data_IF_446658376901
#
_entry.id   IF_446658376901
#
_cell.length_a   1.000
_cell.length_b   1.000
_cell.length_c   1.000
_cell.angle_alpha   90.00
_cell.angle_beta   90.00
_cell.angle_gamma   90.00
#
_symmetry.space_group_name_H-M   'P 1'
#
loop_
_entity.id
_entity.type
_entity.pdbx_description
1 polymer ?
#
# COMPACT_ATOMS: atom_id res chain seq x y z
N UNK A 1 20.53 -21.84 -60.96
CA UNK A 1 21.30 -22.44 -59.70
C UNK A 1 20.95 -22.13 -58.37
N UNK A 2 19.72 -22.98 -57.70
CA UNK A 2 19.15 -22.72 -56.82
C UNK A 2 20.08 -22.65 -55.55
N UNK A 3 19.62 -21.55 -54.74
CA UNK A 3 20.63 -21.89 -53.64
C UNK A 3 19.99 -22.51 -52.59
N UNK A 4 20.75 -23.61 -51.87
CA UNK A 4 19.98 -24.54 -50.97
C UNK A 4 19.53 -23.23 -49.59
N UNK A 5 18.59 -22.74 -49.32
CA UNK A 5 17.80 -22.37 -48.20
C UNK A 5 17.85 -23.07 -46.91
N UNK A 6 17.63 -24.16 -47.22
CA UNK A 6 17.75 -25.18 -45.98
C UNK A 6 19.39 -25.12 -45.07
N UNK A 7 20.27 -25.16 -45.91
CA UNK A 7 21.59 -25.11 -45.28
C UNK A 7 22.12 -24.01 -44.28
N UNK A 8 21.43 -22.44 -44.93
CA UNK A 8 21.44 -21.52 -44.04
C UNK A 8 20.54 -21.31 -43.24
N UNK A 9 18.99 -21.84 -43.15
CA UNK A 9 18.77 -21.69 -41.96
C UNK A 9 18.67 -22.65 -41.32
N UNK A 10 19.65 -23.72 -41.41
CA UNK A 10 19.95 -24.40 -39.95
C UNK A 10 20.93 -23.73 -38.99
N UNK A 11 22.27 -23.23 -39.70
CA UNK A 11 22.95 -22.38 -39.10
C UNK A 11 22.71 -20.97 -38.69
N UNK A 12 21.82 -20.29 -38.92
CA UNK A 12 20.98 -19.54 -37.71
C UNK A 12 19.49 -19.54 -37.66
N UNK A 13 19.93 -19.76 -36.51
CA UNK A 13 18.82 -20.13 -35.25
C UNK A 13 17.35 -18.89 -35.04
N UNK A 14 17.50 -17.85 -36.01
CA UNK A 14 17.19 -16.67 -35.50
C UNK A 14 15.54 -17.26 -36.38
N UNK A 15 14.78 -18.30 -36.72
CA UNK A 15 13.85 -18.54 -36.98
C UNK A 15 13.08 -19.33 -35.30
N UNK A 16 14.06 -19.42 -34.67
CA UNK A 16 13.80 -19.92 -33.17
C UNK A 16 13.54 -18.64 -32.66
N UNK A 17 14.05 -17.18 -32.56
CA UNK A 17 13.92 -16.03 -31.79
C UNK A 17 12.60 -15.72 -31.63
N UNK A 18 12.00 -15.69 -30.49
CA UNK A 18 10.61 -15.47 -30.24
C UNK A 18 10.39 -14.04 -31.42
N UNK A 19 8.93 -14.12 -32.01
CA UNK A 19 8.56 -13.10 -33.01
C UNK A 19 8.41 -11.79 -32.02
N UNK A 20 8.94 -10.74 -33.04
CA UNK A 20 8.88 -9.03 -32.25
C UNK A 20 7.92 -9.27 -31.51
N UNK A 21 7.31 -9.18 -30.34
CA UNK A 21 6.49 -8.28 -29.73
C UNK A 21 5.51 -7.13 -30.05
N UNK A 22 6.33 -6.21 -30.88
CA UNK A 22 5.39 -5.40 -31.89
C UNK A 22 4.97 -5.50 -32.91
N UNK A 23 5.46 -6.85 -33.34
CA UNK A 23 4.64 -7.30 -34.70
C UNK A 23 6.02 -6.77 -35.46
N UNK A 24 6.56 -7.87 -36.91
CA UNK A 24 7.11 -6.70 -38.07
C UNK A 24 6.20 -6.25 -39.32
N UNK A 25 6.74 -5.56 -40.19
CA UNK A 25 6.25 -5.67 -41.44
C UNK A 25 5.31 -6.74 -41.89
N UNK A 26 5.75 -7.69 -41.66
CA UNK A 26 5.12 -8.96 -41.72
C UNK A 26 4.62 -10.72 -41.01
N UNK A 27 5.13 -9.95 -39.72
CA UNK A 27 4.83 -10.91 -38.69
C UNK A 27 3.66 -10.03 -37.36
N UNK A 28 2.96 -11.14 -37.40
CA UNK A 28 1.46 -11.07 -36.32
C UNK A 28 2.03 -10.66 -35.16
N UNK A 29 1.45 -9.42 -34.29
CA UNK A 29 1.83 -9.40 -33.11
C UNK A 29 1.56 -10.25 -32.01
N UNK A 30 2.15 -10.55 -31.22
CA UNK A 30 1.93 -11.55 -30.05
C UNK A 30 0.59 -11.35 -29.66
N UNK A 31 -0.26 -12.25 -29.13
CA UNK A 31 -1.51 -12.18 -28.91
C UNK A 31 -1.38 -11.52 -27.56
N UNK A 32 -2.26 -10.28 -27.12
CA UNK A 32 -2.29 -9.63 -26.13
C UNK A 32 -2.05 -10.73 -24.64
N UNK A 33 -2.95 -11.73 -24.49
CA UNK A 33 -3.37 -12.47 -23.52
C UNK A 33 -1.69 -13.70 -23.70
N UNK A 34 -1.19 -13.95 -24.41
CA UNK A 34 0.45 -13.99 -24.46
C UNK A 34 1.45 -13.09 -24.16
N UNK A 35 1.17 -11.75 -24.15
CA UNK A 35 1.92 -10.71 -23.53
C UNK A 35 2.62 -10.65 -22.23
N UNK A 36 3.80 -10.14 -21.56
CA UNK A 36 4.52 -10.82 -21.05
C UNK A 36 3.55 -10.20 -19.54
N UNK A 37 2.91 -11.29 -18.44
CA UNK A 37 2.49 -11.12 -17.32
C UNK A 37 3.51 -9.67 -16.44
N UNK A 38 2.78 -8.79 -15.62
CA UNK A 38 2.89 -7.66 -15.09
C UNK A 38 4.55 -8.68 -14.30
N UNK A 39 5.89 -8.09 -14.00
CA UNK A 39 6.78 -8.29 -13.35
C UNK A 39 6.35 -8.41 -12.20
N UNK A 40 6.56 -10.22 -11.50
CA UNK A 40 6.00 -10.30 -10.12
C UNK A 40 6.90 -9.42 -9.75
N UNK A 41 6.40 -8.57 -8.46
CA UNK A 41 7.47 -7.96 -7.40
C UNK A 41 7.90 -8.95 -6.37
N UNK A 42 8.94 -8.85 -5.80
CA UNK A 42 9.72 -9.88 -4.77
C UNK A 42 8.97 -9.34 -3.15
N UNK A 43 8.65 -9.74 -2.21
CA UNK A 43 7.42 -9.81 -0.73
C UNK A 43 8.27 -8.42 -0.27
N UNK A 44 9.99 -8.18 -0.13
CA UNK A 44 10.73 -7.14 0.09
C UNK A 44 10.48 -5.97 -0.61
N UNK A 45 10.06 -6.07 -1.80
CA UNK A 45 9.74 -4.53 -2.66
C UNK A 45 8.45 -3.98 -2.70
N UNK A 46 7.78 -5.40 -2.51
CA UNK A 46 6.12 -4.81 -2.15
C UNK A 46 6.07 -3.75 -1.04
N UNK A 47 4.93 -3.25 -1.04
CA UNK A 47 4.65 -2.08 -0.25
C UNK A 47 4.36 -3.22 1.45
N UNK A 48 4.66 -2.34 2.43
CA UNK A 48 3.90 -3.05 3.76
C UNK A 48 2.48 -2.80 4.00
N UNK A 49 3.07 -1.18 4.17
CA UNK A 49 1.47 -0.62 4.39
C UNK A 49 0.99 0.78 2.90
N UNK A 50 0.27 0.20 2.44
CA UNK A 50 -0.76 0.78 1.63
C UNK A 50 -1.36 2.46 2.12
N UNK A 51 -0.81 3.31 1.20
CA UNK A 51 -1.97 4.55 1.88
C UNK A 51 -2.98 4.56 0.94
N UNK A 52 -3.04 3.89 -0.01
CA UNK A 52 -4.19 4.04 -1.37
C UNK A 52 -4.74 2.29 -1.00
N UNK A 53 -6.74 3.11 -0.90
CA UNK A 53 -7.20 1.68 -0.68
C UNK A 53 -8.30 1.91 -1.67
N UNK A 54 -8.89 0.46 -2.20
CA UNK A 54 -10.38 1.13 -3.03
C UNK A 54 -11.30 2.31 -2.87
N UNK A 55 -11.87 2.62 -3.63
CA UNK A 55 -12.79 3.42 -3.12
C UNK A 55 -12.34 5.61 -3.25
N UNK A 56 -10.33 5.29 -2.84
CA UNK A 56 -10.24 6.01 -3.20
C UNK A 56 -10.01 6.81 -4.51
N UNK A 57 -10.18 8.44 -4.20
CA UNK A 57 -10.36 9.14 -5.50
C UNK A 57 -8.43 9.81 -5.37
N UNK A 58 -8.32 9.46 -6.89
CA UNK A 58 -6.79 9.68 -7.25
C UNK A 58 -6.42 10.64 -8.74
N UNK A 59 -5.69 10.56 -8.79
CA UNK A 59 -4.89 11.77 -9.88
C UNK A 59 -3.67 11.17 -10.60
N UNK A 60 -3.52 10.65 -11.61
CA UNK A 60 -2.63 10.07 -12.95
C UNK A 60 -1.65 11.62 -12.66
N UNK A 61 -0.28 11.23 -12.39
CA UNK A 61 0.89 12.48 -12.56
C UNK A 61 1.63 12.07 -13.25
N UNK A 62 1.71 10.77 -14.06
CA UNK A 62 2.48 10.15 -14.92
C UNK A 62 2.25 9.02 -15.72
N UNK A 63 2.16 9.24 -16.73
CA UNK A 63 1.46 8.16 -17.92
C UNK A 63 1.73 9.01 -19.41
N UNK A 64 0.82 8.49 -20.11
CA UNK A 64 1.03 9.03 -21.19
C UNK A 64 -0.44 10.44 -21.56
N UNK A 65 0.00 11.43 -22.27
CA UNK A 65 -0.36 13.31 -22.13
C UNK A 65 -1.90 12.81 -22.14
N UNK A 66 -2.77 12.07 -22.61
CA UNK A 66 -3.83 11.56 -22.75
C UNK A 66 -4.83 11.76 -20.99
N UNK A 67 -4.13 11.15 -20.81
CA UNK A 67 -4.72 10.46 -19.12
C UNK A 67 -4.18 11.02 -18.13
N UNK A 68 -3.38 11.99 -18.13
CA UNK A 68 -2.19 12.89 -17.22
C UNK A 68 -2.88 13.82 -16.84
N UNK A 69 -3.44 14.01 -15.71
CA UNK A 69 -3.96 15.11 -14.70
C UNK A 69 -5.23 14.55 -14.89
N UNK A 70 -5.52 13.55 -15.16
CA UNK A 70 -7.58 13.09 -15.09
C UNK A 70 -7.66 12.11 -13.74
N UNK A 71 -8.78 12.95 -13.34
CA UNK A 71 -9.17 12.15 -11.94
C UNK A 71 -9.86 10.69 -12.00
N UNK A 72 -9.69 9.71 -11.16
CA UNK A 72 -10.11 8.72 -11.27
C UNK A 72 -10.40 7.81 -9.70
N UNK A 73 -11.26 7.01 -9.60
CA UNK A 73 -11.71 5.96 -8.50
C UNK A 73 -10.78 4.55 -8.30
N UNK A 74 -9.86 4.64 -7.56
CA UNK A 74 -9.90 3.40 -7.41
C UNK A 74 -10.80 1.85 -7.16
N UNK A 75 -10.41 1.37 -8.45
CA UNK A 75 -11.71 -0.18 -8.03
C UNK A 75 -10.75 -1.48 -7.33
N UNK A 76 -9.88 -1.41 -7.65
CA UNK A 76 -9.11 -2.63 -6.89
C UNK A 76 -7.47 -2.72 -7.00
N UNK A 77 -7.03 -2.83 -5.98
CA UNK A 77 -5.69 -2.84 -5.70
C UNK A 77 -4.77 -4.10 -5.25
N UNK A 78 -3.82 -4.38 -6.27
CA UNK A 78 -3.03 -5.53 -6.58
C UNK A 78 -1.49 -4.93 -5.92
N UNK A 79 -1.66 -5.49 -3.97
CA UNK A 79 -0.53 -5.25 -3.49
C UNK A 79 0.76 -6.34 -3.88
N UNK A 80 0.48 -7.51 -4.77
CA UNK A 80 1.73 -8.29 -5.51
C UNK A 80 2.56 -7.57 -6.31
N UNK A 81 1.90 -6.62 -6.85
CA UNK A 81 2.36 -6.36 -8.60
C UNK A 81 2.78 -4.90 -8.19
N UNK A 82 2.26 -4.02 -7.07
CA UNK A 82 2.03 -2.70 -6.48
C UNK A 82 1.46 -1.84 -7.63
N UNK A 83 0.24 -2.29 -7.85
CA UNK A 83 -0.40 -1.97 -9.36
C UNK A 83 -2.10 -1.81 -8.49
N UNK A 84 -2.25 -0.75 -9.48
CA UNK A 84 -3.78 0.20 -9.00
C UNK A 84 -4.52 -0.06 -10.28
N UNK A 85 -5.93 -0.36 -10.07
CA UNK A 85 -6.79 -0.52 -11.12
C UNK A 85 -7.96 0.38 -11.29
N UNK A 86 -7.88 1.01 -12.01
CA UNK A 86 -9.29 2.93 -11.97
C UNK A 86 -10.21 2.03 -12.32
N UNK A 87 -11.47 2.86 -12.04
CA UNK A 87 -12.96 2.65 -12.82
C UNK A 87 -13.02 3.21 -13.86
N UNK A 88 -12.51 4.00 -14.10
CA UNK A 88 -12.95 4.82 -15.38
C UNK A 88 -12.19 4.75 -16.47
N UNK A 89 -13.74 4.88 -17.86
CA UNK A 89 -13.29 4.47 -18.79
C UNK A 89 -11.94 5.04 -19.63
N UNK A 90 -11.85 6.32 -19.12
CA UNK A 90 -10.27 6.87 -19.85
C UNK A 90 -9.15 6.64 -19.46
N UNK A 91 -9.38 5.35 -18.50
CA UNK A 91 -7.71 4.76 -17.89
C UNK A 91 -7.96 3.78 -18.55
N UNK A 92 -8.76 3.35 -19.41
CA UNK A 92 -9.01 1.62 -19.90
C UNK A 92 -8.51 1.51 -20.91
N UNK A 93 -7.59 0.84 -22.14
CA UNK A 93 -7.01 0.56 -22.66
C UNK A 93 -8.44 0.21 -24.03
N UNK A 94 -8.80 1.10 -25.21
CA UNK A 94 -9.84 0.62 -26.16
C UNK A 94 -9.20 -0.46 -27.03
N UNK A 95 -10.17 -1.58 -26.82
CA UNK A 95 -9.61 -2.58 -28.01
C UNK A 95 -10.94 -2.84 -29.02
N UNK A 96 -10.52 -3.17 -30.24
CA UNK A 96 -11.33 -4.11 -31.25
C UNK A 96 -11.94 -5.96 -30.56
N UNK A 97 -13.01 -5.83 -30.35
CA UNK A 97 -13.33 -7.20 -30.36
C UNK A 97 -12.75 -8.37 -31.91
N UNK A 98 -12.35 -8.98 -31.73
CA UNK A 98 -11.79 -9.65 -32.81
C UNK A 98 -13.09 -10.95 -33.26
N UNK A 99 -13.43 -10.61 -34.53
CA UNK A 99 -14.30 -11.87 -34.88
C UNK A 99 -13.43 -13.21 -34.63
N UNK A 100 -13.84 -13.85 -34.02
CA UNK A 100 -13.63 -15.50 -33.88
C UNK A 100 -13.66 -16.21 -35.37
N UNK A 101 -14.64 -15.80 -36.25
CA UNK A 101 -14.66 -16.31 -37.47
C UNK A 101 -14.47 -15.74 -38.54
N UNK A 102 -13.93 -15.98 -39.68
CA UNK A 102 -14.50 -14.85 -40.64
C UNK A 102 -16.26 -14.76 -41.15
N UNK A 103 -16.11 -13.51 -41.19
CA UNK A 103 -18.09 -13.43 -41.91
C UNK A 103 -18.97 -13.28 -40.30
N UNK A 104 -18.13 -13.57 -39.39
CA UNK A 104 -18.96 -13.09 -37.89
C UNK A 104 -19.36 -11.60 -37.68
N UNK A 105 -20.95 -11.42 -37.61
CA UNK A 105 -21.51 -10.29 -37.05
C UNK A 105 -21.23 -10.02 -35.53
N UNK A 106 -20.38 -9.19 -35.03
CA UNK A 106 -19.99 -8.79 -34.04
C UNK A 106 -21.69 -8.26 -33.53
N UNK A 107 -22.03 -9.06 -32.14
CA UNK A 107 -22.82 -8.20 -31.66
C UNK A 107 -22.73 -6.69 -31.05
N UNK A 108 -23.36 -5.65 -31.84
CA UNK A 108 -23.31 -4.30 -31.28
C UNK A 108 -23.47 -3.63 -30.09
N UNK A 109 -23.89 -5.31 -29.19
CA UNK A 109 -24.05 -4.85 -27.68
C UNK A 109 -22.81 -4.41 -26.83
N UNK A 110 -22.41 -2.96 -27.43
CA UNK A 110 -21.61 -2.00 -26.22
C UNK A 110 -21.46 -0.63 -26.71
N UNK A 111 -22.30 0.26 -26.94
CA UNK A 111 -22.21 1.99 -27.01
C UNK A 111 -21.38 1.96 -28.34
N UNK A 112 -22.74 2.30 -28.99
CA UNK A 112 -21.92 3.49 -30.20
C UNK A 112 -22.11 2.86 -31.49
N UNK A 113 -23.13 2.74 -32.57
CA UNK A 113 -23.33 2.12 -33.72
C UNK A 113 -22.09 2.94 -34.63
N UNK A 114 -20.62 2.45 -34.68
CA UNK A 114 -20.64 2.50 -36.41
C UNK A 114 -19.66 1.04 -36.37
N UNK A 115 -19.37 0.07 -36.79
CA UNK A 115 -18.86 -1.07 -37.86
C UNK A 115 -17.83 -1.73 -37.33
N UNK A 116 -17.26 -1.86 -36.06
CA UNK A 116 -16.51 -2.50 -34.95
C UNK A 116 -16.58 -2.40 -33.66
N UNK A 117 -17.04 -3.50 -33.28
CA UNK A 117 -17.30 -3.76 -31.51
C UNK A 117 -16.31 -3.64 -31.02
N UNK A 118 -16.03 -2.56 -30.16
CA UNK A 118 -15.14 -2.22 -29.10
C UNK A 118 -15.66 -2.04 -27.84
N UNK A 119 -14.62 -2.55 -27.26
CA UNK A 119 -14.61 -2.88 -25.76
C UNK A 119 -13.22 -2.18 -24.57
N UNK A 120 -13.81 -1.51 -23.81
CA UNK A 120 -13.06 -1.36 -22.49
C UNK A 120 -11.94 -2.17 -22.25
N UNK A 121 -10.66 -2.46 -22.22
CA UNK A 121 -10.21 -2.96 -20.95
C UNK A 121 -9.39 -1.78 -20.11
N UNK A 122 -9.85 -2.47 -18.73
CA UNK A 122 -9.27 -2.01 -18.14
C UNK A 122 -7.43 -1.85 -17.69
N UNK A 123 -6.53 -0.99 -17.47
CA UNK A 123 -5.73 -1.31 -17.21
C UNK A 123 -4.67 -0.82 -15.50
N UNK A 124 -3.71 -1.52 -15.40
CA UNK A 124 -3.26 -1.63 -14.10
C UNK A 124 -1.97 0.04 -13.89
N UNK A 125 -2.11 0.50 -13.46
CA UNK A 125 -1.52 1.41 -12.48
C UNK A 125 -0.11 1.57 -11.92
N UNK A 126 0.85 1.50 -12.03
CA UNK A 126 1.70 1.66 -10.78
C UNK A 126 1.54 2.59 -9.88
N UNK A 127 1.54 2.16 -8.26
CA UNK A 127 1.09 2.98 -7.35
C UNK A 127 1.97 4.74 -7.41
N UNK A 128 3.09 4.59 -7.74
CA UNK A 128 4.24 6.11 -7.88
C UNK A 128 3.66 6.95 -9.27
N UNK A 129 2.15 6.63 -9.67
CA UNK A 129 2.07 7.25 -10.93
C UNK A 129 0.79 7.97 -10.42
N UNK A 130 0.58 7.85 -9.26
CA UNK A 130 -1.15 8.26 -8.48
C UNK A 130 -0.17 9.23 -7.65
N UNK A 131 -1.81 10.09 -7.12
CA UNK A 131 -1.83 11.05 -6.70
C UNK A 131 -2.69 10.83 -5.46
N UNK A 132 -3.60 10.74 -4.37
CA UNK A 132 -4.01 10.89 -3.21
C UNK A 132 -5.27 12.32 -3.78
N UNK A 133 -6.12 12.30 -4.10
CA UNK A 133 -7.08 13.80 -3.64
C UNK A 133 -7.69 13.93 -2.46
N UNK A 134 -7.70 14.89 -2.19
CA UNK A 134 -8.19 15.38 -0.76
C UNK A 134 -9.70 16.30 -1.34
N UNK A 135 -10.77 16.02 0.23
CA UNK A 135 -11.73 16.91 -0.74
C UNK A 135 -11.93 17.33 1.05
N UNK A 136 -11.52 18.96 0.61
CA UNK A 136 -11.87 19.82 1.79
C UNK A 136 -12.66 21.11 1.42
N UNK A 137 -13.21 21.67 2.22
CA UNK A 137 -14.36 22.87 2.28
C UNK A 137 -15.17 22.74 0.64
N UNK A 138 -15.15 21.55 0.29
CA UNK A 138 -16.20 21.28 -1.14
C UNK A 138 -14.81 21.22 -2.21
N UNK A 139 -14.22 21.41 -2.46
CA UNK A 139 -12.46 21.67 -3.04
C UNK A 139 -11.93 20.41 -3.28
N UNK A 140 -11.65 20.20 -4.24
CA UNK A 140 -10.50 18.58 -4.79
C UNK A 140 -8.98 19.68 -4.99
N UNK A 141 -8.65 18.75 -3.83
CA UNK A 141 -6.77 19.36 -4.06
C UNK A 141 -6.42 17.82 -4.32
N UNK A 142 -4.98 18.04 -5.10
CA UNK A 142 -4.08 16.56 -5.07
C UNK A 142 -2.82 16.76 -4.20
N UNK A 143 -3.09 15.70 -3.43
CA UNK A 143 -1.55 15.37 -2.46
C UNK A 143 -0.37 15.48 -3.09
N UNK A 144 0.46 15.87 -2.75
CA UNK A 144 2.42 15.92 -3.70
C UNK A 144 2.72 15.06 -3.02
N UNK A 145 2.58 14.75 -1.59
CA UNK A 145 3.27 14.05 -0.73
C UNK A 145 2.27 13.09 0.27
N UNK A 146 3.20 12.00 0.64
CA UNK A 146 2.17 11.13 1.55
C UNK A 146 2.73 10.60 2.50
N UNK A 147 2.08 10.88 4.21
CA UNK A 147 2.95 10.79 5.07
C UNK A 147 1.59 9.73 5.87
N UNK A 148 2.37 8.75 6.59
CA UNK A 148 1.46 7.69 8.06
C UNK A 148 1.79 8.24 9.30
N UNK A 149 0.97 7.92 10.03
CA UNK A 149 1.23 7.55 11.33
C UNK A 149 1.82 6.36 11.63
N UNK A 150 2.27 6.92 12.80
CA UNK A 150 3.00 5.10 13.63
C UNK A 150 1.53 4.12 12.67
N UNK A 151 2.41 2.49 12.76
CA UNK A 151 1.27 1.81 12.55
C UNK A 151 0.91 1.09 14.23
N UNK A 152 -0.58 0.84 14.57
CA UNK A 152 -0.96 0.35 15.47
C UNK A 152 -2.24 -0.92 15.41
N UNK A 153 -2.01 -1.69 16.29
CA UNK A 153 -2.60 -3.11 15.99
C UNK A 153 -3.87 -2.65 16.24
N UNK A 154 -5.33 -2.87 16.10
CA UNK A 154 -6.70 -2.52 16.38
C UNK A 154 -7.05 -3.74 16.87
N UNK A 155 -6.61 -4.34 18.30
CA UNK A 155 -7.45 -6.07 18.51
C UNK A 155 -8.77 -6.01 18.41
N UNK A 156 -9.55 -4.85 18.37
CA UNK A 156 -11.13 -4.84 18.11
C UNK A 156 -11.05 -5.44 16.54
N UNK A 157 -10.47 -4.74 15.49
CA UNK A 157 -10.78 -5.29 14.41
C UNK A 157 -9.60 -5.65 14.17
N UNK A 158 -9.40 -6.92 14.32
CA UNK A 158 -8.03 -8.03 14.16
C UNK A 158 -7.19 -7.32 13.54
N UNK A 159 -7.17 -5.35 13.40
CA UNK A 159 -5.89 -5.14 11.81
C UNK A 159 -4.93 -4.06 12.41
N UNK A 160 -4.37 -3.72 11.42
CA UNK A 160 -3.32 -2.85 11.42
C UNK A 160 -3.75 -1.95 11.48
N UNK A 161 -4.13 -0.76 12.32
CA UNK A 161 -4.11 0.90 11.66
C UNK A 161 -3.14 1.89 11.64
N UNK A 162 -3.40 2.77 10.82
CA UNK A 162 -2.88 4.03 10.98
C UNK A 162 -3.32 5.27 10.24
N UNK A 163 -3.33 6.36 10.54
CA UNK A 163 -3.47 7.76 9.85
C UNK A 163 -2.77 7.88 8.37
N UNK A 164 -3.29 8.09 7.40
CA UNK A 164 -2.26 9.06 6.40
C UNK A 164 -2.45 10.18 6.19
N UNK A 165 -1.49 10.96 6.02
CA UNK A 165 -1.22 12.60 6.10
C UNK A 165 -1.05 12.86 4.32
N UNK A 166 -1.73 13.50 4.13
CA UNK A 166 -1.44 14.42 2.66
C UNK A 166 -0.72 15.61 2.87
N UNK A 167 0.62 15.70 2.11
CA UNK A 167 0.33 17.18 1.58
C UNK A 167 -0.03 17.89 0.56
N UNK A 168 -0.40 19.30 0.99
CA UNK A 168 -1.33 20.01 -0.15
C UNK A 168 -0.37 21.57 0.37
N UNK A 169 -0.07 21.70 -1.25
CA UNK A 169 0.78 23.27 -1.05
C UNK A 169 -0.13 24.33 -1.59
N UNK A 170 -1.43 24.08 -1.53
CA UNK A 170 -2.44 25.27 -1.68
C UNK A 170 -3.32 25.10 -0.50
N UNK A 171 -3.10 24.53 0.23
CA UNK A 171 -3.41 24.72 1.79
C UNK A 171 -2.42 25.08 2.55
N UNK A 172 -1.22 25.27 2.38
CA UNK A 172 -0.61 25.99 3.12
C UNK A 172 -0.95 27.35 3.67
N UNK A 173 -0.90 27.97 4.67
CA UNK A 173 -0.99 29.24 4.67
C UNK A 173 -2.66 29.60 5.46
N UNK A 174 -3.46 28.77 4.75
CA UNK A 174 -4.85 29.00 5.22
C UNK A 174 -5.30 28.79 6.54
N UNK A 175 -6.03 29.87 7.16
CA UNK A 175 -6.99 29.30 8.04
C UNK A 175 -7.79 28.20 8.61
N UNK A 176 -7.47 26.70 9.46
CA UNK A 176 -8.15 25.54 9.44
C UNK A 176 -9.81 26.17 9.94
N UNK A 177 -10.69 25.84 9.10
CA UNK A 177 -12.59 26.00 9.22
C UNK A 177 -12.30 24.83 10.24
N UNK A 178 -12.81 25.87 11.90
CA UNK A 178 -12.95 24.97 12.66
C UNK A 178 -11.92 25.31 13.85
N UNK A 179 -10.52 25.22 13.78
CA UNK A 179 -9.57 25.99 14.87
C UNK A 179 -9.42 27.00 14.68
N UNK A 180 -9.62 28.13 15.79
CA UNK A 180 -9.28 29.64 16.31
C UNK A 180 -7.73 29.86 15.91
N UNK A 181 -7.10 30.24 15.43
CA UNK A 181 -5.57 30.38 15.30
C UNK A 181 -4.99 29.35 14.56
N UNK A 182 -5.09 28.31 14.43
CA UNK A 182 -3.95 27.60 13.74
C UNK A 182 -4.21 27.54 12.05
N UNK A 183 -2.61 27.89 11.35
CA UNK A 183 -2.64 27.72 10.39
C UNK A 183 -2.25 26.09 9.50
N UNK A 184 -3.06 25.75 8.46
CA UNK A 184 -2.47 24.80 8.10
C UNK A 184 -1.31 24.71 7.97
N UNK A 185 -0.70 23.70 8.13
CA UNK A 185 1.15 23.43 7.87
C UNK A 185 0.93 22.84 6.65
N UNK A 186 -0.12 22.45 5.68
CA UNK A 186 -0.40 22.09 4.07
C UNK A 186 -0.74 20.22 4.17
N UNK A 187 -0.06 19.88 5.46
CA UNK A 187 -0.58 18.13 5.88
C UNK A 187 -1.92 18.08 6.42
N UNK A 188 -2.87 17.34 5.48
CA UNK A 188 -4.47 17.35 5.34
C UNK A 188 -4.02 16.16 5.97
N UNK A 189 -5.02 15.40 6.72
CA UNK A 189 -5.09 14.39 8.00
C UNK A 189 -6.50 13.40 6.48
N UNK A 190 -6.29 12.51 5.14
CA UNK A 190 -7.04 11.78 4.73
C UNK A 190 -7.47 10.27 5.27
N UNK A 191 -8.77 10.49 5.86
CA UNK A 191 -9.51 9.86 6.39
C UNK A 191 -9.68 8.34 4.81
N UNK A 192 -10.03 7.26 5.75
CA UNK A 192 -9.86 5.85 4.84
C UNK A 192 -11.77 5.90 4.39
N UNK A 193 -11.62 5.52 3.15
CA UNK A 193 -12.99 5.11 2.56
C UNK A 193 -13.65 4.17 3.27
N UNK A 194 -14.69 4.77 3.39
CA UNK A 194 -15.83 4.26 3.64
C UNK A 194 -16.11 2.98 3.10
N UNK A 195 -15.78 1.32 3.07
CA UNK A 195 -15.96 0.28 2.40
C UNK A 195 -17.36 -0.58 2.92
N UNK A 196 -18.12 -0.34 1.99
CA UNK A 196 -19.55 -0.67 2.19
C UNK A 196 -19.31 -2.07 2.46
N UNK A 197 -19.46 -3.16 4.02
CA UNK A 197 -19.38 -4.29 4.66
C UNK A 197 -20.55 -5.05 3.67
N UNK A 198 -19.93 -6.12 2.39
CA UNK A 198 -20.79 -7.01 1.82
C UNK A 198 -21.30 -7.65 3.53
N UNK A 199 -23.14 -7.38 3.50
CA UNK A 199 -23.68 -7.78 4.51
C UNK A 199 -23.37 -9.73 4.30
N UNK A 200 -22.56 -10.20 5.12
CA UNK A 200 -22.98 -11.73 4.71
C UNK A 200 -23.78 -12.34 4.80
N UNK A 201 -24.78 -12.89 4.18
CA UNK A 201 -26.04 -13.32 4.45
C UNK A 201 -26.03 -14.55 5.21
N UNK A 202 -26.30 -14.74 6.44
CA UNK A 202 -26.08 -16.09 7.30
C UNK A 202 -26.25 -17.15 6.34
N UNK A 203 -25.37 -17.87 6.63
CA UNK A 203 -25.17 -19.40 5.63
C UNK A 203 -26.39 -20.04 7.19
N UNK A 204 -26.70 -21.37 6.61
CA UNK A 204 -27.53 -22.14 6.91
C UNK A 204 -26.95 -23.06 8.18
N UNK A 205 -25.31 -22.91 8.06
CA UNK A 205 -24.60 -23.72 8.93
C UNK A 205 -24.07 -22.49 10.26
N UNK A 206 -24.43 -20.95 9.95
CA UNK A 206 -23.63 -20.18 10.94
C UNK A 206 -25.16 -20.18 11.59
N UNK A 207 -23.93 -20.37 13.15
CA UNK A 207 -24.84 -19.91 14.53
C UNK A 207 -25.38 -18.76 14.59
N UNK A 208 -26.38 -18.65 15.36
CA UNK A 208 -27.13 -17.61 15.64
C UNK A 208 -26.48 -16.51 16.24
N UNK A 209 -26.28 -15.06 16.68
CA UNK A 209 -25.85 -14.31 17.55
C UNK A 209 -26.37 -14.50 18.81
N UNK A 210 -27.47 -14.93 19.34
CA UNK A 210 -27.75 -14.92 20.22
C UNK A 210 -27.52 -16.79 20.93
N UNK A 211 -27.43 -17.78 20.34
CA UNK A 211 -26.95 -19.19 20.57
C UNK A 211 -25.23 -18.89 21.03
N UNK A 212 -24.62 -17.86 19.77
CA UNK A 212 -23.13 -17.86 20.33
C UNK A 212 -22.79 -17.10 21.35
N UNK A 213 -23.39 -16.28 21.89
CA UNK A 213 -23.57 -15.59 22.79
C UNK A 213 -23.61 -16.26 24.42
N UNK A 214 -24.50 -16.89 24.14
CA UNK A 214 -25.29 -17.94 25.22
C UNK A 214 -24.11 -18.52 25.69
N UNK A 215 -23.45 -18.16 27.13
CA UNK A 215 -22.80 -18.37 28.42
C UNK A 215 -23.42 -19.98 28.92
N UNK A 216 -22.79 -20.86 27.97
CA UNK A 216 -22.87 -22.48 28.52
C UNK A 216 -22.42 -22.88 29.89
N UNK A 217 -21.45 -21.98 29.93
CA UNK A 217 -20.57 -22.61 31.33
C UNK A 217 -21.15 -21.84 32.64
N UNK A 218 -21.44 -22.48 33.19
CA UNK A 218 -22.50 -22.91 34.68
C UNK A 218 -20.99 -23.16 35.35
N UNK A 219 -20.32 -22.86 36.54
CA UNK A 219 -19.61 -22.87 37.47
C UNK A 219 -19.98 -23.67 38.70
N UNK A 220 -19.71 -25.49 38.31
CA UNK A 220 -20.21 -26.03 39.86
C UNK A 220 -19.38 -25.54 40.74
N UNK A 221 -19.98 -25.53 42.05
CA UNK A 221 -19.21 -25.42 43.39
C UNK A 221 -18.03 -26.36 43.72
N UNK A 222 -18.26 -27.54 43.07
CA UNK A 222 -16.78 -28.27 42.92
C UNK A 222 -15.12 -27.71 42.15
N UNK A 223 -15.82 -26.83 40.63
CA UNK A 223 -14.65 -26.64 40.10
C UNK A 223 -14.30 -24.67 40.34
N UNK A 224 -15.25 -24.53 41.22
CA UNK A 224 -14.47 -23.15 41.87
C UNK A 224 -13.74 -23.90 42.76
N UNK A 225 -14.00 -24.70 43.81
CA UNK A 225 -13.09 -25.69 44.74
C UNK A 225 -11.47 -25.82 43.83
N UNK A 226 -11.40 -26.13 43.48
CA UNK A 226 -10.40 -26.34 42.43
C UNK A 226 -9.53 -26.00 42.05
N UNK A 227 -10.34 -24.63 41.67
CA UNK A 227 -9.82 -23.32 40.65
C UNK A 227 -9.06 -22.20 41.60
N UNK A 228 -9.39 -22.64 43.22
CA UNK A 228 -8.33 -21.72 43.96
C UNK A 228 -7.58 -22.19 44.40
N UNK A 229 -7.18 -23.53 44.48
CA UNK A 229 -5.82 -23.82 44.83
C UNK A 229 -4.88 -24.54 43.49
N UNK A 230 -5.53 -24.52 42.02
CA UNK A 230 -4.70 -24.27 41.29
C UNK A 230 -4.79 -22.86 40.46
N UNK A 231 -4.91 -21.62 40.90
CA UNK A 231 -4.32 -20.69 40.02
C UNK A 231 -3.58 -19.84 42.07
N UNK A 232 -3.22 -20.44 42.41
CA UNK A 232 -1.88 -20.23 43.22
C UNK A 232 -0.55 -21.13 41.82
N UNK A 233 -0.62 -20.23 41.14
CA UNK A 233 0.58 -20.26 39.84
C UNK A 233 1.33 -19.78 40.89
N UNK A 234 2.56 -20.43 41.04
CA UNK A 234 3.78 -20.05 41.85
C UNK A 234 4.30 -18.33 41.12
N UNK A 235 4.75 -17.63 42.09
CA UNK A 235 5.18 -16.17 41.09
C UNK A 235 6.45 -16.18 40.63
N UNK A 236 6.62 -17.69 40.61
CA UNK A 236 7.72 -18.27 40.08
C UNK A 236 7.34 -18.04 38.12
N UNK A 237 6.06 -18.93 37.62
CA UNK A 237 5.51 -18.55 36.52
C UNK A 237 4.89 -17.79 35.75
N UNK A 238 4.44 -16.72 36.67
CA UNK A 238 4.25 -15.43 35.76
C UNK A 238 5.33 -14.74 35.00
N UNK A 239 6.67 -15.12 35.44
CA UNK A 239 7.87 -14.50 34.06
C UNK A 239 8.20 -13.06 34.54
N UNK A 240 8.07 -12.78 36.53
CA UNK A 240 8.06 -11.60 37.09
C UNK A 240 9.41 -12.17 37.61
N UNK A 241 10.36 -12.92 36.93
CA UNK A 241 11.96 -13.64 37.25
C UNK A 241 12.11 -11.78 37.31
N UNK A 242 12.73 -11.16 37.86
CA UNK A 242 13.93 -10.19 37.87
C UNK A 242 14.86 -9.68 36.34
N UNK A 243 14.26 -10.38 35.65
CA UNK A 243 15.47 -10.36 34.73
C UNK A 243 14.45 -9.99 33.62
N UNK A 244 13.81 -9.13 33.21
CA UNK A 244 12.63 -9.21 32.07
C UNK A 244 13.95 -8.31 31.17
N UNK A 245 13.75 -8.65 29.58
CA UNK A 245 14.63 -7.98 29.16
C UNK A 245 14.93 -6.47 28.90
N UNK A 246 13.94 -5.32 29.39
CA UNK A 246 14.09 -4.15 29.72
C UNK A 246 14.69 -3.73 31.30
N UNK A 247 14.91 -4.94 31.89
CA UNK A 247 16.10 -4.88 32.84
C UNK A 247 17.76 -4.88 32.44
N UNK A 248 17.83 -6.07 31.56
CA UNK A 248 19.07 -5.75 30.90
C UNK A 248 19.89 -5.12 30.30
N UNK A 249 18.59 -4.15 29.26
CA UNK A 249 18.76 -2.93 28.54
C UNK A 249 19.31 -1.59 29.64
N UNK A 250 18.51 -1.98 30.77
CA UNK A 250 18.48 -0.53 31.75
C UNK A 250 20.01 -0.52 32.31
N UNK A 251 20.39 -1.39 32.91
CA UNK A 251 21.93 -1.80 33.25
C UNK A 251 22.80 -1.82 32.28
N UNK A 252 22.81 -2.07 30.95
CA UNK A 252 23.43 -2.02 29.87
C UNK A 252 23.81 -0.33 29.59
N UNK A 253 22.53 0.48 29.72
CA UNK A 253 22.45 1.86 29.45
C UNK A 253 23.25 2.79 30.78
N UNK A 254 22.97 2.24 32.43
CA UNK A 254 23.33 2.31 33.28
C UNK A 254 24.93 2.50 33.28
N UNK A 255 25.65 1.10 32.49
CA UNK A 255 26.83 0.94 32.61
C UNK A 255 27.86 1.88 31.82
N UNK A 256 26.85 2.30 30.53
CA UNK A 256 27.31 3.12 29.26
C UNK A 256 27.91 4.73 29.88
N UNK A 257 26.83 4.84 30.93
CA UNK A 257 26.97 6.17 31.16
C UNK A 257 27.71 6.58 32.06
N UNK A 258 27.53 5.51 33.36
CA UNK A 258 29.29 5.47 33.94
C UNK A 258 30.26 5.24 33.23
N UNK A 259 30.15 4.60 32.41
CA UNK A 259 31.89 4.60 31.94
C UNK A 259 32.26 5.50 30.47
N UNK A 260 30.86 6.97 30.90
CA UNK A 260 31.65 7.97 29.81
C UNK A 260 31.99 9.26 30.81
N UNK A 261 31.86 9.39 32.51
CA UNK A 261 32.04 10.19 33.33
C UNK A 261 33.59 10.30 33.75
N UNK A 262 34.27 9.96 33.57
CA UNK A 262 35.50 9.89 34.57
C UNK A 262 36.87 9.95 33.87
N UNK A 263 37.08 11.02 32.79
CA UNK A 263 38.22 11.93 32.20
C UNK A 263 38.63 13.08 32.02
N UNK A 264 37.20 13.80 32.47
CA UNK A 264 37.44 14.93 32.70
C UNK A 264 37.25 15.89 33.58
N UNK A 265 38.05 16.03 34.42
CA UNK A 265 38.23 16.95 35.61
C UNK A 265 39.49 16.07 36.16
N UNK A 266 40.84 17.03 35.84
CA UNK A 266 41.87 16.80 36.87
C UNK A 266 43.29 17.58 36.05
N UNK A 267 43.23 18.44 35.48
CA UNK A 267 44.43 19.38 35.43
C UNK A 267 43.84 20.70 35.36
N UNK A 268 43.60 21.61 36.69
CA UNK A 268 44.47 21.66 37.36
C UNK A 268 45.40 23.16 36.65
N UNK A 269 45.03 23.98 36.07
CA UNK A 269 46.09 25.41 36.67
C UNK A 269 47.08 25.14 37.15
N UNK A 270 47.73 26.14 36.21
CA UNK A 270 49.25 26.62 36.33
C UNK A 270 49.78 27.80 34.95
N UNK A 271 49.58 29.23 35.63
CA UNK A 271 50.35 30.06 35.36
C UNK A 271 49.98 31.05 34.25
N UNK A 272 50.41 31.64 33.86
CA UNK A 272 50.05 32.93 33.07
C UNK A 272 49.33 34.13 33.14
N UNK A 273 50.12 34.99 34.03
CA UNK A 273 49.40 36.34 34.14
C UNK A 273 50.43 37.11 33.41
N UNK A 274 49.93 38.74 33.72
CA UNK A 274 50.45 39.66 32.86
C UNK A 274 50.59 39.49 30.96
N UNK A 275 50.84 40.26 30.12
CA UNK A 275 50.58 41.75 30.27
C UNK A 275 49.78 42.75 29.40
N UNK A 276 49.10 43.46 30.09
CA UNK A 276 48.43 44.66 29.78
C UNK A 276 49.60 45.96 28.80
N UNK A 277 48.52 46.11 27.39
CA UNK A 277 49.55 47.38 26.62
C UNK A 277 48.17 48.29 26.02
N UNK A 278 47.42 49.14 26.61
CA UNK A 278 47.35 50.33 25.58
C UNK A 278 47.84 51.05 24.14
N UNK A 279 46.73 51.06 23.42
CA UNK A 279 46.74 52.23 23.02
C UNK A 279 45.69 51.98 21.24
#
# INVERSE_FOLDING_TARGET
MSKDLSRTFQRTLTHLRPSSRKGGQFGAPIPSHFGPRPHFVQVKDRIPYWNIAPMDKVVLVKGDKSIKGVQGTVQRVEREANRVWLRENDFAIKKRQQAQYPGEALNASYSGGDAQATYYQPRAYHVSNLRLQVTDAGKTYTATRLRRSKVTWDRVKGRFHWHRYGLVPDLVGTEIEGAQGQTHTGWVKIPWPKIEEEKTAKGENDVGAEESSKSTWVPTVETLAQGIDELKLSDKEFGIGKQSRAHKTKRYNERKALGKGTVQELQVSSLGQAIALDK
#
